data_IF_490217646548
#
_entry.id   IF_490217646548
#
_cell.length_a   1.000
_cell.length_b   1.000
_cell.length_c   1.000
_cell.angle_alpha   90.00
_cell.angle_beta   90.00
_cell.angle_gamma   90.00
#
_symmetry.space_group_name_H-M   'P 1'
#
loop_
_entity.id
_entity.type
_entity.pdbx_description
1 polymer ?
#
# COMPACT_ATOMS: atom_id res chain seq x y z
N UNK A 1 -13.69 -30.34 -18.64
CA UNK A 1 -12.95 -29.90 -19.69
C UNK A 1 -12.25 -28.29 -19.37
N UNK A 2 -10.78 -28.22 -19.81
CA UNK A 2 -10.52 -26.92 -19.74
C UNK A 2 -11.05 -25.67 -20.97
N UNK A 3 -12.01 -24.74 -20.11
CA UNK A 3 -12.54 -23.68 -21.03
C UNK A 3 -11.45 -22.88 -21.48
N UNK A 4 -11.61 -22.65 -22.87
CA UNK A 4 -10.70 -21.40 -23.45
C UNK A 4 -11.10 -19.72 -22.86
N UNK A 5 -10.12 -19.07 -22.42
CA UNK A 5 -10.44 -17.94 -21.73
C UNK A 5 -10.94 -16.92 -22.93
N UNK A 6 -12.29 -16.27 -22.61
CA UNK A 6 -12.05 -15.09 -24.08
C UNK A 6 -11.19 -14.51 -24.53
N UNK A 7 -11.93 -13.69 -25.36
CA UNK A 7 -10.94 -12.81 -26.03
C UNK A 7 -10.69 -11.62 -24.86
N UNK A 8 -9.91 -10.61 -25.22
CA UNK A 8 -9.57 -9.25 -24.77
C UNK A 8 -10.46 -8.27 -25.11
N UNK A 9 -11.12 -7.93 -24.54
CA UNK A 9 -12.30 -6.70 -25.37
C UNK A 9 -11.70 -5.48 -25.72
N UNK A 10 -11.62 -4.80 -26.70
CA UNK A 10 -11.16 -3.44 -27.46
C UNK A 10 -11.37 -2.27 -26.57
N UNK A 11 -12.49 -2.18 -25.60
CA UNK A 11 -12.60 -1.45 -24.46
C UNK A 11 -11.70 -1.33 -23.81
N UNK A 12 -10.42 -1.98 -23.48
CA UNK A 12 -9.79 -1.68 -22.79
C UNK A 12 -8.73 -0.71 -23.21
N UNK A 13 -8.45 0.25 -21.92
CA UNK A 13 -7.42 1.01 -22.17
C UNK A 13 -6.05 0.72 -22.08
N UNK A 14 -4.59 1.00 -22.83
CA UNK A 14 -3.65 0.21 -22.27
C UNK A 14 -2.55 1.06 -22.26
N UNK A 15 -2.48 2.04 -21.17
CA UNK A 15 -1.57 3.37 -21.17
C UNK A 15 -0.07 3.33 -21.67
N UNK A 16 0.53 3.90 -22.72
CA UNK A 16 1.83 3.92 -22.55
C UNK A 16 1.92 2.28 -23.64
N UNK A 17 0.68 1.59 -24.37
CA UNK A 17 1.38 0.55 -25.24
C UNK A 17 0.66 1.40 -26.62
N UNK A 18 1.35 1.04 -27.46
CA UNK A 18 0.67 1.57 -29.11
C UNK A 18 0.06 0.50 -29.59
N UNK A 19 -0.01 -0.27 -29.30
CA UNK A 19 -0.95 -1.59 -29.77
C UNK A 19 -2.10 -2.55 -28.33
N UNK A 20 -2.97 -2.74 -28.00
CA UNK A 20 -3.93 -3.61 -27.41
C UNK A 20 -2.96 -5.05 -27.43
N UNK A 21 -3.36 -5.54 -26.07
CA UNK A 21 -2.51 -6.91 -25.98
C UNK A 21 -4.15 -8.15 -26.27
N UNK A 22 -3.64 -8.68 -26.71
CA UNK A 22 -4.85 -9.64 -27.22
C UNK A 22 -4.18 -11.52 -26.73
N UNK A 23 -5.81 -11.85 -26.31
CA UNK A 23 -5.12 -13.36 -26.43
C UNK A 23 -4.18 -14.39 -26.72
N UNK A 24 -4.31 -14.11 -28.14
CA UNK A 24 -3.29 -14.54 -28.97
C UNK A 24 -1.47 -14.20 -28.63
N UNK A 25 -1.50 -13.34 -28.08
CA UNK A 25 -0.45 -12.99 -28.26
C UNK A 25 -0.13 -13.47 -26.30
N UNK A 26 -0.93 -14.08 -25.75
CA UNK A 26 -0.48 -14.77 -24.45
C UNK A 26 -0.55 -16.22 -25.09
N UNK A 27 -0.55 -16.60 -25.78
CA UNK A 27 -0.44 -18.34 -26.33
C UNK A 27 0.63 -18.33 -26.54
N UNK A 28 1.28 -19.67 -26.34
CA UNK A 28 2.52 -20.59 -26.54
C UNK A 28 3.67 -20.57 -25.25
N UNK A 29 3.17 -20.07 -24.10
CA UNK A 29 3.07 -20.32 -23.08
C UNK A 29 2.64 -20.32 -22.03
N UNK A 30 2.37 -20.96 -20.49
CA UNK A 30 1.50 -20.05 -19.66
C UNK A 30 1.57 -19.43 -19.26
N UNK A 31 0.45 -18.76 -18.79
CA UNK A 31 0.13 -17.27 -18.75
C UNK A 31 -0.66 -17.00 -17.17
N UNK A 32 -0.09 -16.17 -16.40
CA UNK A 32 -0.90 -15.14 -15.58
C UNK A 32 -1.59 -13.89 -16.01
N UNK A 33 -3.01 -14.31 -15.61
CA UNK A 33 -4.09 -13.12 -15.92
C UNK A 33 -4.79 -12.93 -14.99
N UNK A 34 -4.55 -11.20 -14.39
CA UNK A 34 -5.07 -11.13 -12.73
C UNK A 34 -5.82 -9.80 -13.38
N UNK A 35 -7.01 -9.75 -12.49
CA UNK A 35 -7.97 -9.21 -12.48
C UNK A 35 -7.96 -8.26 -10.95
N UNK A 36 -7.79 -6.88 -11.29
CA UNK A 36 -8.03 -6.50 -9.21
C UNK A 36 -8.19 -5.17 -9.68
N UNK A 37 -7.90 -4.16 -8.62
CA UNK A 37 -8.43 -2.95 -8.67
C UNK A 37 -6.92 -2.31 -7.88
N UNK A 38 -6.66 -1.00 -8.36
CA UNK A 38 -5.11 -0.32 -7.62
C UNK A 38 -5.11 0.08 -6.29
N UNK A 39 -6.83 0.52 -5.96
CA UNK A 39 -6.38 0.20 -4.51
C UNK A 39 -6.05 -0.44 -3.60
N UNK A 40 -6.20 -1.73 -4.32
CA UNK A 40 -6.89 -3.01 -3.29
C UNK A 40 -5.73 -3.52 -2.53
N UNK A 41 -4.89 -3.35 -1.31
CA UNK A 41 -3.64 -4.21 -0.70
C UNK A 41 -3.44 -5.75 -0.77
N UNK A 42 -4.24 -6.28 -1.36
CA UNK A 42 -4.32 -7.85 -2.14
C UNK A 42 -4.04 -7.67 -3.39
N UNK A 43 -4.34 -6.95 -4.31
CA UNK A 43 -4.03 -6.80 -5.80
C UNK A 43 -2.59 -6.44 -5.83
N UNK A 44 -2.37 -5.65 -5.46
CA UNK A 44 -0.93 -4.99 -5.19
C UNK A 44 0.19 -6.26 -4.68
N UNK A 45 -0.15 -6.98 -3.77
CA UNK A 45 0.54 -8.17 -3.48
C UNK A 45 0.93 -9.31 -4.20
N UNK A 46 -0.59 -9.31 -5.37
CA UNK A 46 -0.45 -10.30 -6.41
C UNK A 46 0.25 -10.07 -7.57
N UNK A 47 0.46 -8.28 -7.97
CA UNK A 47 1.21 -7.86 -9.04
C UNK A 47 2.38 -8.07 -8.64
N UNK A 48 3.18 -7.63 -7.41
CA UNK A 48 4.48 -8.04 -6.73
C UNK A 48 4.87 -9.93 -6.90
N UNK A 49 4.03 -10.60 -6.43
CA UNK A 49 3.85 -12.65 -6.82
C UNK A 49 3.96 -12.80 -8.03
N UNK A 50 3.62 -11.79 -8.82
CA UNK A 50 3.35 -12.41 -10.48
C UNK A 50 5.00 -11.75 -10.75
N UNK A 51 5.25 -10.67 -10.55
CA UNK A 51 6.86 -9.92 -10.88
C UNK A 51 7.76 -10.97 -10.36
N UNK A 52 7.76 -11.55 -9.82
CA UNK A 52 8.48 -12.77 -8.78
C UNK A 52 8.44 -13.98 -9.49
N UNK A 53 7.23 -14.62 -10.29
CA UNK A 53 7.45 -15.15 -10.66
C UNK A 53 8.09 -15.31 -12.59
N UNK A 54 7.57 -14.54 -12.61
CA UNK A 54 8.43 -13.77 -13.93
C UNK A 54 10.00 -13.92 -14.17
N UNK A 55 10.56 -13.36 -12.96
CA UNK A 55 11.79 -12.93 -12.99
C UNK A 55 12.42 -14.53 -12.45
N UNK A 56 12.29 -15.41 -11.91
CA UNK A 56 12.32 -16.83 -11.81
C UNK A 56 11.83 -17.90 -12.91
N UNK A 57 10.76 -17.55 -13.95
CA UNK A 57 10.57 -18.63 -14.79
C UNK A 57 11.20 -18.16 -16.48
N UNK A 58 11.51 -16.68 -16.36
CA UNK A 58 12.02 -15.90 -17.73
C UNK A 58 11.06 -16.13 -18.52
N UNK A 59 10.98 -16.38 -19.72
CA UNK A 59 10.76 -16.57 -20.97
C UNK A 59 9.52 -17.90 -21.20
N UNK A 60 9.58 -18.62 -19.86
CA UNK A 60 8.75 -20.13 -19.99
C UNK A 60 7.59 -19.23 -19.43
N UNK A 61 6.96 -18.23 -19.11
CA UNK A 61 5.89 -17.33 -18.49
C UNK A 61 5.32 -15.99 -18.84
N UNK A 62 4.47 -15.48 -19.05
CA UNK A 62 3.68 -14.95 -19.75
C UNK A 62 2.70 -14.24 -18.30
N UNK A 63 2.34 -12.87 -18.22
CA UNK A 63 1.66 -11.78 -17.55
C UNK A 63 0.91 -10.88 -17.89
N UNK A 64 -0.03 -10.48 -17.74
CA UNK A 64 -1.05 -9.19 -18.07
C UNK A 64 -1.91 -9.30 -16.33
N UNK A 65 -1.94 -8.15 -16.44
CA UNK A 65 -3.10 -7.47 -15.76
C UNK A 65 -4.50 -6.43 -15.93
N UNK A 66 -5.90 -6.73 -15.62
CA UNK A 66 -6.93 -6.00 -15.95
C UNK A 66 -7.52 -5.37 -14.82
N UNK A 67 -7.39 -3.96 -14.86
CA UNK A 67 -7.15 -3.23 -13.53
C UNK A 67 -8.95 -2.45 -13.59
N UNK A 68 -9.84 -3.09 -13.06
CA UNK A 68 -11.53 -2.12 -12.69
C UNK A 68 -10.82 -1.46 -11.67
N UNK A 69 -11.60 0.13 -12.12
CA UNK A 69 -11.07 1.02 -11.38
C UNK A 69 -12.73 0.27 -10.00
N UNK A 70 -12.14 1.16 -8.50
CA UNK A 70 -13.12 1.22 -7.36
C UNK A 70 -13.84 2.32 -6.90
N UNK A 71 -12.58 3.35 -7.38
CA UNK A 71 -12.55 4.51 -6.89
C UNK A 71 -12.59 5.48 -7.97
N UNK A 72 -13.45 6.95 -7.85
CA UNK A 72 -13.72 7.24 -9.36
C UNK A 72 -12.04 8.07 -9.82
N UNK A 73 -10.42 8.20 -8.78
CA UNK A 73 -9.75 8.28 -9.06
C UNK A 73 -8.79 7.50 -10.25
N UNK A 74 -9.47 6.23 -9.79
CA UNK A 74 -8.82 5.21 -10.49
C UNK A 74 -9.07 5.03 -11.72
N UNK A 75 -9.79 5.71 -12.42
CA UNK A 75 -10.83 5.71 -13.83
C UNK A 75 -9.36 6.92 -14.62
N UNK A 76 -8.19 7.61 -14.12
CA UNK A 76 -7.54 8.12 -15.01
C UNK A 76 -6.75 7.16 -15.26
N UNK A 77 -6.43 6.95 -16.74
CA UNK A 77 -4.82 5.87 -16.96
C UNK A 77 -3.77 6.61 -16.06
N UNK A 78 -3.54 7.83 -16.25
CA UNK A 78 -1.73 7.96 -15.50
C UNK A 78 -1.62 7.08 -14.07
N UNK A 79 -3.11 7.20 -13.39
CA UNK A 79 -2.88 6.41 -11.91
C UNK A 79 -2.26 4.48 -12.31
N UNK A 80 -2.63 4.97 -13.65
CA UNK A 80 -2.53 2.60 -13.74
C UNK A 80 -1.39 3.13 -14.31
N UNK A 81 -0.13 3.70 -15.32
CA UNK A 81 1.16 4.23 -15.16
C UNK A 81 1.87 4.21 -13.72
N UNK A 82 1.45 5.21 -13.30
CA UNK A 82 1.78 5.40 -11.76
C UNK A 82 1.83 4.02 -10.96
N UNK A 83 0.95 3.21 -10.48
CA UNK A 83 0.86 1.65 -10.21
C UNK A 83 2.40 0.71 -10.92
N UNK A 84 1.85 0.89 -12.22
CA UNK A 84 2.78 0.07 -13.30
C UNK A 84 4.60 0.44 -13.00
N UNK A 85 4.60 1.58 -12.30
CA UNK A 85 6.48 2.14 -12.34
C UNK A 85 6.27 2.04 -11.12
N UNK A 86 5.53 2.80 -10.08
CA UNK A 86 5.88 2.33 -8.44
C UNK A 86 6.07 0.67 -8.01
N UNK A 87 5.32 -0.35 -8.92
CA UNK A 87 5.75 -1.56 -8.52
C UNK A 87 7.20 -2.44 -9.46
N UNK A 88 7.30 -1.27 -10.81
CA UNK A 88 8.71 -1.90 -11.91
C UNK A 88 7.83 -2.95 -12.33
N UNK A 89 6.71 -3.50 -12.64
CA UNK A 89 5.88 -4.12 -13.05
C UNK A 89 6.28 -4.63 -14.69
N UNK A 90 6.91 -5.87 -14.77
CA UNK A 90 7.45 -6.10 -16.16
C UNK A 90 6.78 -6.50 -17.29
N UNK A 91 5.41 -6.53 -16.75
CA UNK A 91 4.26 -7.03 -17.58
C UNK A 91 3.26 -6.19 -18.00
N UNK A 92 1.88 -5.96 -18.95
CA UNK A 92 1.67 -5.18 -19.08
C UNK A 92 -0.06 -5.17 -18.33
N UNK A 93 0.17 -3.57 -17.91
CA UNK A 93 -1.52 -3.07 -17.43
C UNK A 93 -2.46 -2.66 -18.70
N UNK A 94 -3.76 -3.27 -18.23
CA UNK A 94 -5.27 -2.24 -18.78
C UNK A 94 -5.95 -2.01 -18.11
N UNK A 95 -6.28 -0.77 -18.30
CA UNK A 95 -7.58 -0.34 -17.38
C UNK A 95 -9.26 -0.81 -18.19
N UNK A 96 -9.69 -1.31 -17.58
CA UNK A 96 -10.91 -1.74 -17.60
C UNK A 96 -12.25 -0.77 -16.66
N UNK A 97 -12.35 0.24 -17.04
CA UNK A 97 -12.80 1.64 -17.26
C UNK A 97 -14.39 1.06 -16.72
N UNK A 98 -14.74 0.63 -17.76
CA UNK A 98 -16.39 0.25 -18.15
C UNK A 98 -16.98 -1.35 -17.27
N UNK A 99 -15.99 -1.71 -16.70
CA UNK A 99 -15.78 -3.40 -16.39
C UNK A 99 -16.22 -4.41 -17.10
N UNK A 100 -16.09 -4.53 -18.17
CA UNK A 100 -16.63 -5.18 -19.58
C UNK A 100 -15.28 -6.61 -19.24
N UNK A 101 -14.40 -6.40 -19.40
CA UNK A 101 -13.63 -7.59 -19.54
C UNK A 101 -13.66 -8.25 -18.07
N UNK A 102 -14.35 -7.75 -16.69
CA UNK A 102 -14.52 -7.96 -15.75
C UNK A 102 -15.69 -8.84 -15.97
N UNK A 103 -17.05 -8.26 -16.36
CA UNK A 103 -18.08 -9.08 -16.88
C UNK A 103 -17.82 -10.36 -18.16
N UNK A 104 -16.82 -10.50 -18.66
CA UNK A 104 -16.76 -11.33 -19.51
C UNK A 104 -16.05 -12.35 -19.31
N UNK A 105 -15.13 -12.10 -18.07
CA UNK A 105 -14.59 -13.09 -17.75
C UNK A 105 -15.32 -13.93 -16.42
N UNK A 106 -16.34 -13.41 -16.37
CA UNK A 106 -17.01 -14.21 -15.06
C UNK A 106 -16.41 -13.88 -13.59
N UNK A 107 -15.90 -12.56 -13.59
CA UNK A 107 -14.98 -11.98 -12.15
C UNK A 107 -15.84 -11.60 -11.55
N UNK A 108 -15.83 -11.90 -9.93
CA UNK A 108 -16.60 -11.69 -9.09
C UNK A 108 -16.37 -11.14 -7.98
N UNK A 109 -15.18 -11.28 -7.51
CA UNK A 109 -14.52 -10.58 -6.55
C UNK A 109 -12.62 -9.86 -7.39
N UNK A 110 -11.85 -9.57 -5.90
CA UNK A 110 -10.72 -8.82 -6.77
C UNK A 110 -9.75 -8.93 -5.71
N UNK A 111 -8.45 -9.57 -5.62
CA UNK A 111 -7.81 -9.99 -6.41
C UNK A 111 -8.49 -11.23 -7.14
N UNK A 112 -8.68 -11.68 -8.64
CA UNK A 112 -8.53 -12.90 -9.04
C UNK A 112 -7.61 -13.13 -10.24
N UNK A 113 -6.98 -14.54 -10.38
CA UNK A 113 -5.67 -14.95 -10.64
C UNK A 113 -6.48 -15.98 -11.52
N UNK A 114 -6.22 -15.78 -12.54
CA UNK A 114 -6.38 -16.64 -13.78
C UNK A 114 -4.96 -17.79 -14.27
N UNK A 115 -4.94 -18.67 -14.05
CA UNK A 115 -3.28 -19.23 -14.42
C UNK A 115 -3.88 -20.53 -15.90
N UNK A 116 -3.74 -19.72 -16.99
CA UNK A 116 -3.31 -20.42 -18.34
C UNK A 116 -2.66 -20.97 -18.64
N UNK A 117 -3.10 -22.25 -19.72
CA UNK A 117 -2.09 -23.16 -20.28
C UNK A 117 -1.80 -22.62 -21.80
N UNK A 118 -0.72 -22.97 -22.04
CA UNK A 118 -0.28 -22.42 -23.54
C UNK A 118 -0.82 -22.27 -24.78
N UNK A 119 -2.03 -22.74 -24.38
CA UNK A 119 -3.36 -23.15 -25.43
C UNK A 119 -4.29 -21.81 -25.24
N UNK A 120 -4.25 -21.11 -24.04
CA UNK A 120 -5.08 -20.03 -23.60
C UNK A 120 -6.37 -20.56 -22.99
N UNK A 121 -6.15 -21.88 -22.59
CA UNK A 121 -7.27 -22.42 -21.97
C UNK A 121 -7.04 -22.43 -19.80
N UNK A 122 -8.30 -21.57 -19.20
CA UNK A 122 -8.28 -21.74 -18.30
C UNK A 122 -7.99 -23.47 -17.08
N UNK A 123 -6.70 -22.99 -16.41
CA UNK A 123 -6.47 -24.51 -15.51
C UNK A 123 -6.96 -24.51 -14.24
N UNK A 124 -6.55 -23.04 -13.86
CA UNK A 124 -6.87 -22.55 -12.27
C UNK A 124 -7.46 -21.17 -11.90
N UNK A 125 -7.85 -20.77 -11.11
CA UNK A 125 -8.96 -19.31 -10.93
C UNK A 125 -8.50 -19.41 -9.64
N UNK A 126 -7.66 -18.27 -8.91
CA UNK A 126 -7.53 -18.10 -7.53
C UNK A 126 -8.52 -16.68 -7.36
N UNK A 127 -8.92 -17.04 -6.16
CA UNK A 127 -9.74 -15.52 -5.79
C UNK A 127 -8.84 -15.19 -3.91
N UNK A 128 -8.46 -14.27 -4.33
CA UNK A 128 -7.81 -13.37 -3.26
C UNK A 128 -6.25 -13.36 -3.48
N UNK A 129 -5.49 -12.89 -1.97
CA UNK A 129 -3.98 -13.25 -2.07
C UNK A 129 -4.05 -13.99 -1.23
N UNK A 130 -3.42 -15.35 -1.45
CA UNK A 130 -2.92 -16.19 -0.62
C UNK A 130 -1.67 -16.34 -0.49
N UNK A 131 -1.13 -17.44 0.20
CA UNK A 131 0.56 -17.36 0.23
C UNK A 131 1.27 -18.16 -1.04
N UNK A 132 2.17 -17.09 -1.36
CA UNK A 132 3.27 -16.94 -2.72
C UNK A 132 3.79 -18.50 -2.50
N UNK A 133 3.85 -19.37 -1.80
CA UNK A 133 4.60 -20.88 -2.10
C UNK A 133 3.29 -21.47 -2.45
N UNK A 134 2.15 -21.38 -2.57
CA UNK A 134 1.45 -22.54 -3.42
C UNK A 134 0.88 -21.70 -4.55
N UNK A 135 1.33 -20.42 -4.91
CA UNK A 135 1.05 -20.11 -6.28
C UNK A 135 2.42 -20.21 -7.41
N UNK A 136 3.58 -20.74 -6.34
CA UNK A 136 4.55 -20.67 -6.94
C UNK A 136 4.58 -22.35 -7.77
N UNK A 137 4.30 -23.31 -6.85
CA UNK A 137 3.62 -24.39 -6.69
C UNK A 137 2.87 -24.52 -7.90
N UNK A 138 1.84 -24.28 -8.09
CA UNK A 138 1.01 -24.47 -9.23
C UNK A 138 1.49 -24.12 -10.91
N UNK A 139 2.14 -22.70 -10.45
CA UNK A 139 3.04 -22.01 -11.78
C UNK A 139 4.18 -23.15 -12.11
N UNK A 140 4.86 -23.29 -10.96
CA UNK A 140 5.97 -24.53 -11.84
C UNK A 140 5.46 -26.17 -12.00
N UNK A 141 4.50 -26.33 -11.10
CA UNK A 141 3.92 -27.74 -12.44
C UNK A 141 3.58 -27.37 -13.69
N UNK A 142 2.32 -26.13 -14.24
CA UNK A 142 1.82 -25.55 -14.84
C UNK A 142 3.26 -25.04 -16.18
N UNK A 143 3.95 -24.83 -15.89
CA UNK A 143 5.69 -24.52 -16.61
C UNK A 143 5.93 -26.20 -17.05
N UNK A 144 6.02 -26.57 -16.08
CA UNK A 144 6.73 -27.87 -16.59
C UNK A 144 6.01 -29.07 -17.28
N UNK A 145 4.44 -28.76 -17.68
CA UNK A 145 3.71 -29.35 -18.33
C UNK A 145 3.90 -29.44 -19.58
N UNK A 146 4.50 -27.98 -20.19
CA UNK A 146 4.39 -27.36 -20.99
C UNK A 146 5.81 -27.36 -22.05
N UNK A 147 5.96 -27.98 -23.00
CA UNK A 147 7.12 -28.39 -23.98
C UNK A 147 7.48 -27.15 -24.46
N UNK A 148 9.02 -27.26 -24.46
CA UNK A 148 9.82 -26.57 -24.62
C UNK A 148 9.52 -25.59 -26.14
N UNK A 149 9.06 -24.30 -25.84
CA UNK A 149 8.49 -23.28 -27.21
C UNK A 149 9.52 -22.64 -27.49
N UNK A 150 9.95 -22.26 -29.12
CA UNK A 150 11.03 -21.09 -29.22
C UNK A 150 10.54 -19.87 -28.56
N UNK A 151 11.64 -19.18 -28.16
CA UNK A 151 11.63 -17.95 -27.36
C UNK A 151 10.91 -17.07 -28.17
N UNK A 152 9.38 -16.82 -27.37
CA UNK A 152 8.48 -15.68 -28.20
C UNK A 152 8.80 -14.27 -27.23
N UNK A 153 8.77 -13.01 -28.02
CA UNK A 153 8.75 -12.10 -27.59
C UNK A 153 7.92 -11.56 -26.68
N UNK A 154 8.05 -11.54 -25.23
CA UNK A 154 7.25 -11.24 -24.37
C UNK A 154 6.27 -9.92 -24.42
N UNK A 155 4.91 -9.86 -24.29
CA UNK A 155 3.98 -8.51 -23.80
C UNK A 155 5.05 -7.95 -23.31
N UNK A 156 5.37 -6.83 -23.74
CA UNK A 156 6.45 -5.57 -22.93
C UNK A 156 5.20 -5.01 -22.15
N UNK A 157 6.13 -4.57 -21.18
CA UNK A 157 5.00 -3.53 -19.86
C UNK A 157 4.98 -2.41 -20.92
N UNK A 158 3.51 -1.58 -20.11
CA UNK A 158 3.05 -0.45 -21.08
C UNK A 158 4.43 0.81 -20.74
N UNK A 159 4.43 1.19 -21.96
CA UNK A 159 5.64 2.32 -22.15
C UNK A 159 7.48 1.61 -22.04
N UNK A 160 8.41 2.56 -22.63
CA UNK A 160 9.78 2.10 -22.39
C UNK A 160 9.71 2.50 -21.50
N UNK A 161 10.61 1.44 -20.54
CA UNK A 161 11.55 1.84 -19.39
C UNK A 161 11.43 3.06 -19.44
N UNK A 162 11.42 4.30 -19.60
CA UNK A 162 11.31 5.99 -19.13
C UNK A 162 12.61 5.47 -18.31
N UNK A 163 14.06 5.92 -17.89
CA UNK A 163 14.58 6.36 -16.73
C UNK A 163 13.61 7.10 -16.18
N UNK A 164 12.97 6.42 -15.34
CA UNK A 164 12.37 7.65 -14.37
C UNK A 164 13.79 8.61 -13.81
N UNK A 165 13.55 9.96 -13.95
CA UNK A 165 14.72 10.27 -13.44
C UNK A 165 15.24 10.06 -11.78
N UNK A 166 16.63 9.47 -11.89
CA UNK A 166 17.12 9.60 -10.13
C UNK A 166 16.86 10.79 -9.80
N UNK A 167 15.29 10.41 -9.58
CA UNK A 167 14.71 11.58 -8.59
C UNK A 167 15.19 10.86 -6.88
N UNK A 168 15.63 12.08 -5.85
CA UNK A 168 15.88 11.57 -4.64
C UNK A 168 15.12 10.92 -4.15
N UNK A 169 13.46 11.18 -4.08
CA UNK A 169 12.50 10.04 -3.57
C UNK A 169 11.69 9.36 -4.67
N UNK A 170 11.08 8.63 -4.11
CA UNK A 170 10.69 7.25 -5.04
C UNK A 170 9.39 7.30 -4.58
N UNK A 171 8.10 7.61 -4.23
CA UNK A 171 7.10 7.28 -3.91
C UNK A 171 7.01 7.40 -2.55
N UNK A 172 7.72 8.64 -1.90
CA UNK A 172 7.66 8.74 -0.19
C UNK A 172 6.07 8.38 0.14
N UNK A 173 5.85 7.09 1.52
CA UNK A 173 4.71 6.81 1.99
C UNK A 173 4.43 7.25 3.63
N UNK A 174 5.58 7.48 4.27
CA UNK A 174 5.12 7.78 5.73
C UNK A 174 6.88 8.45 6.31
N UNK A 175 6.27 9.23 6.89
CA UNK A 175 7.04 10.31 7.62
C UNK A 175 6.62 10.43 9.16
N UNK A 176 7.91 10.25 10.34
CA UNK A 176 7.95 10.75 11.23
C UNK A 176 8.61 11.61 11.63
N UNK A 177 8.40 12.69 12.31
CA UNK A 177 9.52 13.83 13.26
C UNK A 177 10.00 13.62 14.41
N UNK A 178 10.87 13.74 14.11
CA UNK A 178 11.91 13.72 16.01
C UNK A 178 12.37 14.71 15.91
N UNK A 179 13.42 14.65 17.27
CA UNK A 179 14.31 15.63 17.76
C UNK A 179 15.66 16.06 16.39
N UNK A 180 15.37 17.34 15.82
CA UNK A 180 16.22 17.79 14.98
C UNK A 180 16.49 17.52 13.86
N UNK A 181 15.53 16.18 13.55
CA UNK A 181 15.64 14.88 12.09
C UNK A 181 13.95 15.05 12.09
N UNK A 182 14.10 14.61 10.61
CA UNK A 182 12.77 13.68 9.89
C UNK A 182 13.13 12.38 9.47
N UNK A 183 12.52 11.50 9.98
CA UNK A 183 12.86 10.21 8.86
C UNK A 183 11.51 9.87 7.97
N UNK A 184 11.72 9.13 6.93
CA UNK A 184 10.84 9.43 5.45
C UNK A 184 10.86 8.02 4.99
N UNK A 185 9.90 7.05 4.70
CA UNK A 185 9.94 5.90 4.14
C UNK A 185 9.99 6.12 2.53
N UNK A 186 11.14 6.20 1.77
CA UNK A 186 11.37 5.80 0.22
C UNK A 186 10.86 4.88 -0.32
N UNK A 187 10.00 4.51 -0.11
CA UNK A 187 9.15 3.00 -0.62
C UNK A 187 9.28 2.68 -1.86
N UNK A 188 9.45 3.43 -2.57
CA UNK A 188 10.02 2.98 -4.64
C UNK A 188 11.49 2.61 -4.18
N UNK A 189 12.31 2.85 -3.79
CA UNK A 189 13.57 2.99 -3.43
C UNK A 189 14.19 2.02 -2.36
N UNK A 190 12.91 1.27 -1.82
CA UNK A 190 13.15 0.29 -0.79
C UNK A 190 13.88 0.43 0.10
N UNK A 191 13.82 1.94 0.87
CA UNK A 191 14.92 2.43 1.60
C UNK A 191 14.05 3.48 2.98
N UNK A 192 15.17 3.48 4.00
CA UNK A 192 14.50 4.82 4.59
C UNK A 192 15.32 5.58 5.25
N UNK A 193 15.37 7.29 5.07
CA UNK A 193 16.16 8.43 4.73
C UNK A 193 15.86 8.90 6.40
N UNK A 194 17.05 9.23 6.89
CA UNK A 194 17.29 10.36 8.12
C UNK A 194 17.74 11.57 7.28
N UNK A 195 17.06 13.01 7.56
CA UNK A 195 17.29 13.73 7.26
C UNK A 195 17.07 14.77 8.36
N UNK A 196 17.69 15.86 7.83
CA UNK A 196 17.27 17.35 8.86
C UNK A 196 16.22 18.41 8.10
N UNK A 197 15.63 18.59 8.54
CA UNK A 197 14.93 19.29 8.52
C UNK A 197 14.50 20.45 7.04
N UNK A 198 16.05 20.69 6.53
CA UNK A 198 16.06 21.15 4.94
C UNK A 198 15.97 20.08 3.92
N UNK A 199 15.85 19.03 4.11
CA UNK A 199 15.81 18.11 3.39
C UNK A 199 17.28 17.24 3.00
N UNK A 200 18.00 17.52 3.87
CA UNK A 200 19.60 16.93 4.01
C UNK A 200 19.46 15.93 4.24
N UNK A 201 19.86 14.54 3.58
CA UNK A 201 19.94 13.28 4.01
C UNK A 201 21.40 13.04 4.67
N UNK A 202 20.61 12.64 6.05
CA UNK A 202 22.01 12.55 7.37
C UNK A 202 22.67 11.12 7.23
N UNK A 203 21.32 9.93 7.01
CA UNK A 203 21.88 8.84 7.20
C UNK A 203 20.69 7.92 5.94
N UNK A 204 21.07 7.37 5.48
CA UNK A 204 20.36 6.03 4.51
C UNK A 204 20.05 4.16 5.25
N UNK A 205 19.17 3.94 5.68
CA UNK A 205 18.71 2.91 5.76
C UNK A 205 18.22 1.64 5.14
N UNK A 206 19.08 0.70 4.91
CA UNK A 206 18.82 -0.28 3.57
C UNK A 206 19.77 -0.06 2.05
N UNK A 207 20.01 -1.06 1.69
CA UNK A 207 21.01 -0.32 0.41
C UNK A 207 20.31 -0.38 -0.60
N UNK A 208 18.92 -0.68 -0.61
CA UNK A 208 18.02 -0.55 -1.62
C UNK A 208 17.56 -1.27 -2.71
N UNK A 209 18.19 -2.28 -2.11
CA UNK A 209 17.90 -3.60 -3.26
C UNK A 209 16.07 -4.37 -2.05
N UNK A 210 15.56 -4.61 -3.85
CA UNK A 210 14.44 -5.12 -3.38
C UNK A 210 14.32 -6.56 -2.66
N UNK A 211 14.79 -6.71 -1.83
CA UNK A 211 15.11 -7.85 -1.00
C UNK A 211 14.48 -7.95 0.44
N UNK A 212 14.86 -8.89 1.45
CA UNK A 212 14.09 -8.80 2.89
C UNK A 212 15.43 -9.67 3.97
N UNK A 213 16.51 -8.62 4.02
CA UNK A 213 17.85 -9.15 4.80
C UNK A 213 17.97 -8.11 6.06
N UNK A 214 18.15 -8.60 6.96
CA UNK A 214 19.14 -8.00 8.38
C UNK A 214 20.41 -7.11 7.86
N UNK A 215 20.84 -6.56 8.99
CA UNK A 215 22.53 -5.99 8.85
C UNK A 215 22.45 -4.71 9.25
N UNK A 216 24.26 -3.84 9.10
CA UNK A 216 24.03 -2.58 9.49
C UNK A 216 23.21 -2.02 8.40
N UNK A 217 23.05 -0.71 8.71
CA UNK A 217 22.47 0.29 7.44
C UNK A 217 22.76 0.47 5.87
N UNK A 218 23.89 0.11 5.71
CA UNK A 218 24.23 0.04 3.82
C UNK A 218 23.65 -1.39 3.63
N UNK A 219 23.56 -2.49 4.45
CA UNK A 219 23.54 -3.73 3.98
C UNK A 219 22.26 -4.42 3.98
N UNK A 220 21.45 -3.95 4.88
CA UNK A 220 20.01 -4.41 5.42
C UNK A 220 19.39 -4.21 3.95
N UNK A 221 18.05 -4.99 4.01
CA UNK A 221 16.98 -4.52 2.67
C UNK A 221 15.97 -4.73 3.53
N UNK A 222 15.42 -3.56 2.46
CA UNK A 222 13.65 -3.65 2.41
C UNK A 222 13.08 -4.05 1.25
N UNK A 223 11.51 -4.28 1.58
CA UNK A 223 10.47 -4.57 0.23
C UNK A 223 9.07 -3.39 0.28
N UNK A 224 9.62 -2.40 -0.51
CA UNK A 224 8.22 -1.01 -0.01
C UNK A 224 8.16 -1.25 1.46
N UNK A 225 9.07 -0.72 2.35
CA UNK A 225 8.07 0.08 3.47
C UNK A 225 6.89 1.22 3.19
N UNK A 226 6.39 0.96 4.56
CA UNK A 226 5.24 2.19 3.74
C UNK A 226 5.20 2.86 5.24
N UNK A 227 4.79 2.38 6.79
CA UNK A 227 4.88 2.99 7.92
C UNK A 227 6.05 3.33 8.48
N UNK A 228 6.33 4.18 9.48
CA UNK A 228 7.17 4.57 10.25
C UNK A 228 6.45 4.44 11.65
N UNK A 229 7.27 4.56 12.94
CA UNK A 229 7.03 5.05 14.19
C UNK A 229 8.27 4.88 14.84
N UNK A 230 8.64 6.54 15.39
CA UNK A 230 9.54 6.50 16.37
C UNK A 230 9.19 6.23 17.99
N UNK A 231 10.21 5.61 18.60
CA UNK A 231 10.55 5.77 20.01
C UNK A 231 11.64 5.74 20.79
N UNK A 232 12.12 6.67 21.37
CA UNK A 232 13.51 6.98 21.94
C UNK A 232 14.38 6.40 20.68
N UNK A 233 15.51 5.80 20.88
CA UNK A 233 16.36 5.17 19.94
C UNK A 233 16.18 4.10 19.02
N UNK A 234 14.73 3.70 18.92
CA UNK A 234 13.81 2.91 17.87
C UNK A 234 13.37 3.81 16.99
N UNK A 235 13.64 2.84 15.92
CA UNK A 235 12.77 3.47 14.50
C UNK A 235 12.17 2.53 13.86
N UNK A 236 11.02 2.44 14.05
CA UNK A 236 10.16 0.68 13.57
C UNK A 236 9.24 0.80 12.58
N UNK A 237 9.74 -0.05 11.28
CA UNK A 237 8.98 0.33 9.49
C UNK A 237 8.26 -1.15 9.54
N UNK A 238 7.16 -0.80 9.17
CA UNK A 238 6.84 -1.47 8.66
C UNK A 238 7.05 -2.09 7.09
N UNK A 239 7.87 -2.88 7.14
CA UNK A 239 7.86 -3.58 5.64
C UNK A 239 7.03 -4.45 4.67
N UNK A 240 6.20 -3.56 4.50
CA UNK A 240 5.22 -3.93 3.72
C UNK A 240 4.97 -5.30 2.64
N UNK A 241 6.07 -4.69 1.98
CA UNK A 241 6.46 -6.26 0.73
C UNK A 241 7.02 -7.35 1.21
N UNK A 242 7.36 -7.08 2.48
CA UNK A 242 8.17 -8.32 3.16
C UNK A 242 7.30 -8.92 3.96
N UNK A 243 5.94 -8.33 4.53
CA UNK A 243 5.06 -9.07 5.45
C UNK A 243 5.87 -9.18 6.61
N UNK A 244 6.54 -8.06 7.61
CA UNK A 244 7.28 -7.90 8.40
C UNK A 244 7.39 -6.46 9.56
N UNK A 245 7.49 -6.59 10.51
CA UNK A 245 8.10 -5.68 10.90
C UNK A 245 9.85 -5.22 11.63
N UNK A 246 10.02 -3.96 10.95
CA UNK A 246 11.62 -4.74 11.45
C UNK A 246 11.83 -3.05 12.33
N UNK A 247 13.27 -3.64 13.46
CA UNK A 247 13.48 -2.47 13.95
C UNK A 247 14.62 -1.67 13.67
N UNK A 248 14.80 -0.14 13.14
CA UNK A 248 16.54 0.11 12.82
C UNK A 248 16.76 0.83 14.11
N UNK A 249 17.90 0.40 14.89
CA UNK A 249 18.62 1.31 16.35
C UNK A 249 19.26 2.65 15.78
N UNK A 250 18.78 3.50 15.95
CA UNK A 250 19.01 4.61 15.78
C UNK A 250 20.15 5.20 15.85
N UNK A 251 21.09 4.46 17.39
CA UNK A 251 22.83 4.83 17.21
C UNK A 251 23.69 3.78 16.48
N UNK A 252 23.74 2.57 16.66
CA UNK A 252 24.44 1.86 15.25
C UNK A 252 24.03 1.67 14.23
N UNK A 253 22.84 1.76 13.75
CA UNK A 253 22.14 1.98 12.49
C UNK A 253 21.90 0.62 12.24
N UNK A 254 21.85 0.05 13.07
CA UNK A 254 21.67 -1.72 12.64
C UNK A 254 20.20 -1.84 12.41
N UNK A 255 19.74 -2.64 11.70
CA UNK A 255 18.32 -3.31 11.10
C UNK A 255 18.26 -4.93 11.21
N UNK A 256 17.06 -4.60 12.42
CA UNK A 256 16.25 -6.10 12.81
C UNK A 256 15.06 -6.75 12.43
N UNK A 257 14.39 -7.72 11.79
CA UNK A 257 13.53 -8.04 11.95
C UNK A 257 12.79 -8.40 13.11
N UNK A 258 12.02 -8.03 14.08
CA UNK A 258 10.95 -8.32 15.26
C UNK A 258 9.96 -9.75 14.84
N UNK A 259 9.35 -9.18 13.74
CA UNK A 259 8.42 -10.55 13.58
C UNK A 259 8.24 -10.51 11.53
N UNK A 260 7.44 -11.84 11.59
CA UNK A 260 8.03 -12.12 9.57
C UNK A 260 8.42 -12.64 8.86
N UNK A 261 8.76 -13.33 8.00
CA UNK A 261 9.59 -14.03 7.76
C UNK A 261 9.80 -13.71 5.72
N UNK A 262 9.39 -12.27 5.10
CA UNK A 262 9.74 -12.20 3.74
C UNK A 262 8.95 -12.88 2.73
N UNK A 263 8.30 -13.67 2.93
CA UNK A 263 7.73 -14.86 1.72
C UNK A 263 5.84 -14.48 2.08
N UNK A 264 5.21 -14.12 3.15
CA UNK A 264 4.09 -13.69 2.67
C UNK A 264 3.19 -13.87 4.11
N UNK A 265 1.94 -13.96 4.53
CA UNK A 265 1.47 -14.18 6.05
C UNK A 265 2.29 -15.03 6.80
N UNK A 266 1.87 -14.87 8.03
CA UNK A 266 2.49 -15.51 8.86
C UNK A 266 1.68 -15.47 10.15
N UNK A 267 1.38 -16.43 10.98
CA UNK A 267 0.67 -16.20 12.11
C UNK A 267 1.92 -16.23 13.27
N UNK A 268 2.05 -15.25 14.04
CA UNK A 268 2.42 -14.84 15.05
C UNK A 268 1.72 -15.05 16.43
N UNK A 269 1.63 -15.48 17.37
CA UNK A 269 0.98 -15.73 18.36
C UNK A 269 -0.61 -15.83 18.31
N UNK A 270 -1.62 -14.82 18.54
CA UNK A 270 -2.74 -14.75 18.08
C UNK A 270 -2.95 -13.74 17.12
N UNK A 271 -2.55 -13.43 16.30
CA UNK A 271 -2.04 -12.56 15.29
C UNK A 271 -1.41 -13.03 13.82
N UNK A 272 -1.89 -12.26 12.76
CA UNK A 272 -1.30 -12.55 11.74
C UNK A 272 -0.55 -11.33 10.94
N UNK A 273 0.86 -11.38 10.76
CA UNK A 273 1.21 -10.67 10.31
C UNK A 273 1.28 -10.39 8.36
N UNK A 274 0.44 -9.83 8.06
CA UNK A 274 -0.14 -9.56 6.37
C UNK A 274 0.01 -8.27 6.26
N UNK A 275 0.87 -7.32 4.98
CA UNK A 275 1.25 -6.33 4.44
C UNK A 275 0.89 -5.17 5.87
N UNK A 276 1.94 -5.22 6.73
CA UNK A 276 1.74 -4.06 7.56
C UNK A 276 1.77 -2.63 7.13
N UNK A 277 1.39 -1.87 7.52
CA UNK A 277 1.09 -0.60 6.86
C UNK A 277 1.69 0.64 7.79
N UNK A 278 0.24 1.28 8.07
CA UNK A 278 0.69 2.55 9.80
C UNK A 278 1.26 1.42 10.80
N UNK A 279 1.88 2.24 11.18
CA UNK A 279 2.49 1.95 12.61
C UNK A 279 2.19 3.04 13.53
N UNK A 280 2.32 2.95 14.77
CA UNK A 280 1.96 3.68 16.16
C UNK A 280 2.41 3.42 17.35
N UNK A 281 3.75 3.78 17.59
CA UNK A 281 4.28 3.55 18.93
C UNK A 281 3.67 3.90 20.40
N UNK A 282 3.72 3.18 21.20
CA UNK A 282 3.30 3.59 22.58
C UNK A 282 4.88 3.16 24.04
N UNK A 283 4.42 3.93 24.83
CA UNK A 283 5.72 3.26 25.48
C UNK A 283 6.06 1.65 25.55
N UNK A 284 4.93 0.90 25.90
CA UNK A 284 5.07 -0.81 25.57
C UNK A 284 4.53 -1.23 24.57
N UNK A 285 4.11 -0.80 23.59
CA UNK A 285 3.43 -1.33 22.33
C UNK A 285 3.81 -0.64 21.02
N UNK A 286 4.10 -1.60 20.02
CA UNK A 286 3.77 -0.86 18.59
C UNK A 286 2.17 -1.61 17.93
N UNK A 287 1.42 -0.52 18.16
CA UNK A 287 0.39 -0.57 17.05
C UNK A 287 0.20 -0.68 15.61
N UNK A 288 -0.25 -1.42 14.83
CA UNK A 288 0.28 -2.10 13.52
C UNK A 288 -1.23 -2.04 12.95
N UNK A 289 -1.29 -1.45 11.85
CA UNK A 289 -2.79 -1.56 11.17
C UNK A 289 -2.42 -3.02 9.71
N UNK A 290 -3.13 -3.97 10.37
CA UNK A 290 -2.73 -5.18 9.02
C UNK A 290 -3.45 -4.54 7.43
N UNK A 291 -3.10 -4.53 6.50
CA UNK A 291 -3.67 -3.82 5.81
C UNK A 291 -4.39 -5.19 4.62
N UNK A 292 -3.54 -6.54 4.78
CA UNK A 292 -3.90 -7.36 4.05
C UNK A 292 -5.09 -8.78 5.01
N UNK A 293 -4.98 -8.34 6.46
CA UNK A 293 -5.48 -9.07 7.22
C UNK A 293 -6.80 -8.18 8.17
N UNK A 294 -7.10 -6.87 7.37
CA UNK A 294 -8.21 -6.38 8.05
C UNK A 294 -8.20 -6.24 9.70
N UNK A 295 -7.02 -6.12 10.49
CA UNK A 295 -7.39 -5.55 11.74
C UNK A 295 -5.79 -4.55 11.91
N UNK A 296 -6.49 -4.70 13.39
CA UNK A 296 -5.11 -3.59 13.45
C UNK A 296 -4.37 -4.69 15.06
N UNK A 297 -3.44 -4.94 14.76
CA UNK A 297 -2.92 -5.87 15.90
C UNK A 297 -2.06 -4.65 17.06
N UNK A 298 -1.22 -5.34 17.79
CA UNK A 298 -0.28 -4.75 18.68
C UNK A 298 0.97 -5.44 19.44
N UNK A 299 1.82 -4.63 18.63
CA UNK A 299 3.39 -5.91 18.88
C UNK A 299 4.29 -4.99 20.67
N UNK A 300 3.74 -6.28 21.25
CA UNK A 300 4.31 -6.16 22.59
C UNK A 300 5.72 -6.04 23.00
N UNK A 301 6.70 -4.96 23.19
CA UNK A 301 8.05 -4.75 22.90
C UNK A 301 8.87 -5.39 23.70
N UNK A 302 8.27 -5.50 24.71
CA UNK A 302 8.84 -6.59 26.31
C UNK A 302 8.83 -7.92 25.73
N UNK A 303 7.53 -8.48 24.93
CA UNK A 303 7.57 -10.07 25.51
C UNK A 303 7.86 -10.47 23.72
N UNK A 304 7.89 -9.54 22.63
CA UNK A 304 8.10 -9.97 21.50
C UNK A 304 6.95 -10.44 21.06
N UNK A 305 5.41 -10.44 21.67
CA UNK A 305 4.39 -11.34 20.68
C UNK A 305 3.73 -9.93 20.39
N UNK A 306 2.64 -11.06 19.06
CA UNK A 306 2.00 -10.27 18.31
C UNK A 306 0.21 -10.46 18.64
N UNK A 307 -0.50 -9.29 18.86
CA UNK A 307 -2.22 -10.03 19.37
C UNK A 307 -2.68 -9.10 18.46
N UNK A 308 -3.71 -9.03 18.37
CA UNK A 308 -5.09 -8.70 17.69
C UNK A 308 -5.80 -7.70 18.92
N UNK A 309 -6.20 -6.23 18.39
CA UNK A 309 -6.66 -5.27 19.22
C UNK A 309 -7.84 -5.59 18.59
N UNK A 310 -8.16 -5.43 17.68
CA UNK A 310 -9.69 -5.38 17.15
C UNK A 310 -9.63 -6.14 15.50
N UNK A 311 -10.78 -6.13 14.96
CA UNK A 311 -10.83 -6.58 13.32
C UNK A 311 -10.92 -8.20 13.42
N UNK A 312 -12.31 -8.61 12.49
CA UNK A 312 -12.66 -9.73 12.01
C UNK A 312 -11.82 -10.02 11.33
N UNK A 313 -11.54 -9.47 10.63
CA UNK A 313 -10.56 -10.06 9.29
C UNK A 313 -11.47 -9.73 8.09
N UNK A 314 -13.41 -9.81 8.29
CA UNK A 314 -13.70 -9.17 7.22
C UNK A 314 -13.46 -8.15 6.42
N UNK A 315 -13.16 -7.65 5.22
CA UNK A 315 -13.26 -6.76 4.44
C UNK A 315 -14.49 -5.84 4.14
N UNK A 316 -15.05 -5.52 5.71
CA UNK A 316 -16.24 -4.51 5.87
C UNK A 316 -15.97 -3.25 7.03
N UNK A 317 -17.29 -2.49 6.75
CA UNK A 317 -16.95 -1.53 8.34
C UNK A 317 -17.97 -1.67 9.09
N UNK A 318 -17.48 -2.24 10.14
CA UNK A 318 -18.47 -2.46 11.26
C UNK A 318 -18.07 -1.82 12.22
N UNK A 319 -19.39 -1.25 12.98
CA UNK A 319 -18.57 -1.08 14.49
C UNK A 319 -18.77 -2.53 15.45
N UNK A 320 -18.10 -2.62 16.78
CA UNK A 320 -18.19 -3.65 17.56
C UNK A 320 -17.19 -3.64 18.42
N UNK A 321 -17.09 -4.84 19.75
CA UNK A 321 -15.49 -4.89 20.65
C UNK A 321 -14.67 -5.79 19.71
N UNK A 322 -13.75 -5.50 19.64
CA UNK A 322 -12.37 -6.20 19.44
C UNK A 322 -12.90 -7.01 17.91
N UNK A 323 -13.03 -8.20 18.28
CA UNK A 323 -13.18 -9.21 16.80
C UNK A 323 -14.44 -9.70 16.04
N UNK A 324 -15.56 -9.00 16.62
CA UNK A 324 -17.22 -8.46 16.02
C UNK A 324 -16.66 -6.99 15.36
N UNK A 325 -15.55 -6.01 15.58
CA UNK A 325 -15.83 -4.96 14.39
C UNK A 325 -14.92 -5.80 13.46
N UNK A 326 -15.19 -4.74 12.05
CA UNK A 326 -14.66 -5.20 10.39
C UNK A 326 -13.56 -3.59 10.14
N UNK A 327 -12.96 -3.96 9.54
CA UNK A 327 -12.29 -2.69 9.01
C UNK A 327 -12.11 -3.67 7.34
N UNK A 328 -11.82 -2.54 6.34
CA UNK A 328 -11.41 -2.40 5.08
C UNK A 328 -10.09 -1.64 4.64
N UNK A 329 -9.42 -2.44 4.96
CA UNK A 329 -7.46 -2.31 4.33
C UNK A 329 -7.27 -1.37 5.01
N UNK A 330 -7.38 -1.39 6.36
CA UNK A 330 -6.79 0.03 7.71
C UNK A 330 -5.29 0.17 7.13
N UNK A 331 -5.00 1.57 7.01
CA UNK A 331 -3.44 2.19 6.71
C UNK A 331 -2.97 2.91 7.89
N UNK A 332 -3.50 4.29 7.71
CA UNK A 332 -2.77 5.20 8.87
C UNK A 332 -3.07 5.50 10.23
N UNK A 333 -2.20 5.50 11.18
CA UNK A 333 -2.59 5.17 12.85
C UNK A 333 -2.36 6.73 13.27
N UNK A 334 -2.98 7.03 14.31
CA UNK A 334 -2.73 8.23 15.40
C UNK A 334 -2.96 7.84 16.93
N UNK A 335 -2.16 8.08 17.73
CA UNK A 335 -2.68 7.88 18.94
C UNK A 335 -2.54 9.03 19.91
N UNK A 336 -4.19 8.86 20.73
CA UNK A 336 -3.86 10.53 21.51
C UNK A 336 -4.51 9.53 23.25
N UNK A 337 -4.11 9.19 23.64
CA UNK A 337 -4.01 8.74 24.82
C UNK A 337 -4.46 7.42 24.65
N UNK A 338 -5.73 6.97 24.96
CA UNK A 338 -6.09 5.48 25.12
C UNK A 338 -7.34 5.00 23.84
N UNK A 339 -7.14 5.89 22.68
CA UNK A 339 -7.66 6.17 21.57
C UNK A 339 -7.08 6.06 20.41
N UNK A 340 -6.91 5.08 19.37
CA UNK A 340 -6.31 4.98 18.58
C UNK A 340 -7.35 5.34 17.37
N UNK A 341 -6.97 6.34 16.22
CA UNK A 341 -7.34 7.10 15.10
C UNK A 341 -7.01 5.82 14.06
N UNK A 342 -7.65 5.22 12.86
CA UNK A 342 -7.08 4.69 11.69
C UNK A 342 -7.88 5.34 10.91
N UNK A 343 -7.00 5.07 9.48
CA UNK A 343 -7.43 5.30 8.28
C UNK A 343 -8.00 3.95 7.80
N UNK A 344 -9.48 3.66 7.74
CA UNK A 344 -9.82 3.10 7.27
C UNK A 344 -9.49 3.16 5.49
N UNK A 345 -8.29 2.59 4.75
CA UNK A 345 -8.48 3.26 3.42
C UNK A 345 -9.32 2.77 2.28
N UNK A 346 -9.36 1.03 2.35
CA UNK A 346 -10.22 0.73 1.63
C UNK A 346 -12.13 1.09 2.03
N UNK A 347 -12.04 1.47 3.15
CA UNK A 347 -13.59 1.83 3.40
C UNK A 347 -14.05 3.11 3.21
N UNK A 348 -12.66 3.81 2.99
CA UNK A 348 -13.06 5.49 2.63
C UNK A 348 -13.45 6.07 4.30
N UNK A 349 -13.24 5.42 5.42
CA UNK A 349 -13.27 5.94 6.87
C UNK A 349 -12.29 6.79 7.65
N UNK A 350 -12.70 6.98 8.58
CA UNK A 350 -11.80 7.20 9.78
C UNK A 350 -12.53 6.43 11.28
N UNK A 351 -11.78 5.51 11.94
CA UNK A 351 -12.39 5.09 12.83
C UNK A 351 -12.02 5.14 13.78
N UNK A 352 -12.20 5.19 14.80
CA UNK A 352 -12.07 5.35 16.86
C UNK A 352 -11.39 3.87 17.28
N UNK A 353 -10.79 3.49 17.52
CA UNK A 353 -10.43 2.15 18.56
C UNK A 353 -10.23 2.50 20.27
N UNK A 354 -10.81 2.40 20.30
CA UNK A 354 -11.08 2.69 22.26
C UNK A 354 -10.24 1.71 23.37
N UNK A 355 -8.77 1.46 23.22
CA UNK A 355 -7.78 0.54 23.51
C UNK A 355 -8.30 0.06 25.16
N UNK A 356 -9.01 0.66 25.54
CA UNK A 356 -9.55 -0.17 26.99
C UNK A 356 -10.72 -1.19 26.98
N UNK A 357 -11.31 -0.64 26.27
CA UNK A 357 -12.68 -1.75 26.52
C UNK A 357 -12.44 -2.64 24.81
N UNK A 358 -11.67 -2.22 23.93
CA UNK A 358 -11.45 -2.50 22.22
C UNK A 358 -12.46 -2.34 21.37
N UNK A 359 -13.18 -1.28 21.52
CA UNK A 359 -14.77 -0.52 21.36
C UNK A 359 -13.98 -0.19 20.03
N UNK A 360 -14.89 -0.09 18.61
CA UNK A 360 -14.29 0.22 17.60
C UNK A 360 -15.99 1.24 17.44
N UNK A 361 -15.68 2.51 16.89
CA UNK A 361 -16.34 3.28 16.07
C UNK A 361 -15.89 4.17 14.91
N UNK A 362 -17.07 4.21 13.99
CA UNK A 362 -16.84 4.88 12.69
C UNK A 362 -17.25 6.54 13.16
N UNK A 363 -15.72 7.30 12.89
CA UNK A 363 -16.09 8.67 13.13
C UNK A 363 -16.47 9.40 12.09
N UNK A 364 -15.85 9.19 10.47
CA UNK A 364 -16.76 9.01 9.06
C UNK A 364 -16.53 7.96 8.23
N UNK A 365 -17.69 8.07 6.99
CA UNK A 365 -17.73 7.05 6.25
C UNK A 365 -18.98 5.85 6.51
N UNK A 366 -19.06 5.31 5.70
CA UNK A 366 -21.06 4.85 5.82
C UNK A 366 -20.78 3.65 5.10
N UNK A 367 -19.06 2.81 4.33
CA UNK A 367 -19.32 1.34 3.83
C UNK A 367 -18.20 1.81 2.76
N UNK A 368 -17.61 0.57 2.20
CA UNK A 368 -16.89 0.57 1.55
C UNK A 368 -17.15 1.19 0.23
N UNK A 369 -18.07 1.28 -0.16
CA UNK A 369 -18.76 1.88 -1.32
C UNK A 369 -19.08 3.18 -1.87
N UNK A 370 -19.04 3.93 -0.56
CA UNK A 370 -19.63 5.03 -0.03
C UNK A 370 -18.39 6.39 0.36
N UNK A 371 -17.90 6.50 -0.82
CA UNK A 371 -17.19 7.70 -0.92
C UNK A 371 -17.09 8.87 -1.99
N UNK A 372 -16.36 10.16 -1.33
CA UNK A 372 -16.40 10.97 -2.33
C UNK A 372 -15.87 11.88 -1.79
N UNK A 373 -16.00 13.72 -2.35
CA UNK A 373 -15.54 14.73 -1.53
C UNK A 373 -16.42 15.60 -1.42
N UNK A 374 -17.09 14.94 0.35
CA UNK A 374 -18.11 16.17 0.78
C UNK A 374 -17.22 17.30 1.66
N UNK A 375 -17.49 17.49 2.19
CA UNK A 375 -17.04 18.85 3.33
C UNK A 375 -18.34 18.42 4.68
N UNK A 376 -18.18 18.46 5.99
CA UNK A 376 -19.38 19.09 6.79
C UNK A 376 -19.70 17.66 7.85
N UNK A 377 -20.57 17.82 8.59
CA UNK A 377 -20.64 17.50 9.63
C UNK A 377 -20.26 15.40 9.27
N UNK A 378 -20.02 15.01 10.57
CA UNK A 378 -19.46 13.64 10.20
C UNK A 378 -20.26 12.43 9.31
N UNK A 379 -21.56 12.99 9.83
CA UNK A 379 -22.87 12.07 8.59
C UNK A 379 -22.90 11.60 7.56
N UNK A 380 -22.31 13.27 7.28
CA UNK A 380 -22.56 13.12 5.58
C UNK A 380 -21.21 14.28 4.69
N UNK A 381 -20.10 14.06 5.42
CA UNK A 381 -18.83 13.79 4.92
C UNK A 381 -18.94 12.85 4.35
N UNK A 382 -17.53 12.91 3.17
CA UNK A 382 -17.20 11.88 2.58
C UNK A 382 -15.94 12.08 2.15
N UNK A 383 -14.80 10.76 2.08
CA UNK A 383 -13.16 10.48 1.57
C UNK A 383 -13.50 9.64 0.71
N UNK A 384 -12.03 9.53 0.71
CA UNK A 384 -11.72 8.75 -0.51
C UNK A 384 -10.13 8.48 -0.63
N UNK A 385 -10.25 7.07 -0.16
CA UNK A 385 -9.30 6.45 -0.05
C UNK A 385 -8.10 7.14 0.86
N UNK A 386 -8.51 7.47 2.15
CA UNK A 386 -7.84 8.52 3.04
C UNK A 386 -6.19 7.22 3.51
N UNK A 387 -5.27 7.82 3.41
CA UNK A 387 -3.96 7.01 3.47
C UNK A 387 -3.44 7.11 5.00
N UNK A 388 -2.84 8.47 5.11
CA UNK A 388 -2.67 8.70 6.18
C UNK A 388 -3.17 9.70 7.56
N UNK A 389 -2.72 9.71 8.94
CA UNK A 389 -3.43 10.50 9.87
C UNK A 389 -2.28 10.93 10.60
N UNK A 390 -2.19 12.15 10.75
CA UNK A 390 -1.33 12.78 12.07
C UNK A 390 -2.30 13.91 12.95
N UNK A 391 -2.08 13.43 14.50
CA UNK A 391 -2.88 14.50 15.67
C UNK A 391 -2.17 15.96 15.21
N UNK A 392 -2.93 16.76 15.75
CA UNK A 392 -2.51 17.92 16.38
C UNK A 392 -1.81 18.08 17.17
N UNK A 393 -1.05 18.64 17.58
CA UNK A 393 -0.19 18.87 18.76
C UNK A 393 -0.45 19.95 19.76
N UNK A 394 -1.55 20.73 19.11
CA UNK A 394 -2.30 22.10 19.98
C UNK A 394 -3.90 21.75 19.44
N UNK A 395 -4.65 21.68 18.98
CA UNK A 395 -5.95 21.71 18.90
C UNK A 395 -6.28 19.72 18.39
N UNK A 396 -7.34 19.39 19.37
CA UNK A 396 -8.15 18.68 19.16
C UNK A 396 -8.69 18.30 18.01
N UNK A 397 -7.32 17.87 17.13
CA UNK A 397 -8.11 17.95 15.49
C UNK A 397 -7.45 16.68 15.15
N UNK A 398 -7.71 16.26 13.90
CA UNK A 398 -7.03 15.17 12.87
C UNK A 398 -6.72 15.64 11.36
N UNK A 399 -5.29 15.85 11.25
CA UNK A 399 -5.01 15.75 9.71
C UNK A 399 -5.01 14.71 9.29
N UNK A 400 -5.77 14.87 7.73
CA UNK A 400 -6.19 13.35 7.22
C UNK A 400 -5.34 13.92 5.21
N UNK A 401 -4.50 12.90 5.17
CA UNK A 401 -4.75 12.43 3.69
C UNK A 401 -5.14 11.87 2.90
N UNK A 402 -6.58 12.63 2.40
CA UNK A 402 -7.56 12.15 1.59
C UNK A 402 -6.81 11.94 0.11
N UNK A 403 -6.01 10.77 0.36
CA UNK A 403 -5.35 10.11 -1.17
C UNK A 403 -6.23 10.55 -2.44
N UNK A 404 -7.38 10.05 -2.11
CA UNK A 404 -8.20 9.72 -3.57
C UNK A 404 -8.61 10.77 -4.22
N UNK A 405 -8.87 11.93 -3.29
CA UNK A 405 -9.18 13.04 -3.38
C UNK A 405 -7.99 14.30 -3.54
N UNK A 406 -6.61 13.59 -3.89
CA UNK A 406 -5.42 14.80 -3.66
C UNK A 406 -5.60 15.35 -2.72
N UNK A 407 -5.51 15.55 -1.64
CA UNK A 407 -6.22 16.79 -0.69
C UNK A 407 -5.53 16.44 0.77
N UNK A 408 -5.75 17.22 1.62
CA UNK A 408 -6.02 17.30 3.51
C UNK A 408 -6.97 17.87 3.77
N UNK A 409 -7.43 17.06 4.66
CA UNK A 409 -8.42 17.24 5.16
C UNK A 409 -8.58 17.34 6.83
N UNK A 410 -9.12 18.41 7.51
CA UNK A 410 -8.99 18.10 9.17
C UNK A 410 -10.47 17.60 9.13
N UNK A 411 -10.70 16.61 10.42
CA UNK A 411 -11.43 16.75 11.42
C UNK A 411 -11.11 17.24 12.79
N UNK A 412 -12.46 17.80 13.32
CA UNK A 412 -12.16 18.36 14.84
C UNK A 412 -13.25 16.62 15.28
N UNK A 413 -12.58 16.53 16.62
CA UNK A 413 -12.31 15.82 17.52
C UNK A 413 -13.59 15.96 18.48
N UNK A 414 -13.82 17.26 19.07
CA UNK A 414 -15.37 17.77 19.78
C UNK A 414 -16.41 18.23 19.10
N UNK A 415 -15.93 18.41 17.57
CA UNK A 415 -17.32 18.50 16.78
C UNK A 415 -17.93 18.21 16.30
N UNK A 416 -16.93 17.36 15.37
CA UNK A 416 -17.52 16.42 14.18
C UNK A 416 -17.85 16.94 12.99
N UNK A 417 -17.04 17.79 12.71
CA UNK A 417 -17.01 18.56 11.48
C UNK A 417 -15.37 18.28 10.49
N UNK A 418 -15.95 17.57 9.21
CA UNK A 418 -14.69 17.21 8.26
C UNK A 418 -14.42 18.63 7.43
N UNK A 419 -13.34 19.35 7.38
CA UNK A 419 -13.22 20.58 6.12
C UNK A 419 -11.77 19.83 5.75
N UNK A 420 -11.82 20.07 4.44
CA UNK A 420 -10.99 20.31 3.37
C UNK A 420 -9.98 21.57 3.63
N UNK A 421 -8.34 21.30 3.61
CA UNK A 421 -7.67 22.16 3.71
C UNK A 421 -7.30 23.13 2.33
N UNK A 422 -7.39 24.12 2.24
CA UNK A 422 -7.50 24.94 1.31
C UNK A 422 -5.62 24.94 1.02
N UNK A 423 -4.45 24.36 0.00
CA UNK A 423 -3.27 24.46 -0.10
C UNK A 423 -2.69 25.37 -1.31
N UNK A 424 -2.25 25.77 -1.79
CA UNK A 424 -1.61 26.46 -2.60
C UNK A 424 -1.45 25.56 -4.20
N UNK A 425 -0.91 24.31 -3.97
CA UNK A 425 -1.34 23.50 -4.76
C UNK A 425 -1.89 22.14 -4.53
N UNK A 426 -2.23 21.89 -5.86
CA UNK A 426 -2.99 20.41 -5.24
C UNK A 426 -1.35 18.96 -5.19
N UNK A 427 -2.21 18.54 -4.54
CA UNK A 427 -1.52 17.28 -3.77
C UNK A 427 -1.51 16.04 -4.92
N UNK A 428 -0.54 14.88 -4.96
CA UNK A 428 -0.59 14.02 -6.11
C UNK A 428 -0.82 12.63 -5.00
N UNK A 429 -2.22 12.38 -4.65
CA UNK A 429 -2.49 10.61 -3.92
C UNK A 429 -1.14 10.76 -2.72
N UNK A 430 -1.14 11.96 -1.60
CA UNK A 430 -0.68 11.68 -0.65
C UNK A 430 -0.72 10.64 0.04
N UNK A 431 0.52 10.25 0.96
CA UNK A 431 0.49 8.79 1.53
C UNK A 431 0.89 8.97 2.70
N UNK A 432 1.70 10.20 3.28
CA UNK A 432 1.81 10.62 4.50
C UNK A 432 1.57 11.86 5.10
N UNK A 433 1.57 12.48 6.52
CA UNK A 433 1.52 12.97 7.12
C UNK A 433 1.91 13.14 8.51
N UNK A 434 2.64 14.10 8.85
CA UNK A 434 3.00 14.20 10.30
C UNK A 434 3.33 15.49 11.29
N UNK A 435 3.02 16.06 12.19
CA UNK A 435 3.17 17.23 12.79
C UNK A 435 4.55 17.08 13.71
N UNK A 436 5.31 17.67 13.87
CA UNK A 436 5.94 18.22 14.37
C UNK A 436 7.07 19.31 13.68
N UNK A 437 7.96 20.07 14.83
CA UNK A 437 8.88 21.35 14.73
C UNK A 437 7.94 22.73 14.04
N UNK A 438 6.75 22.54 14.83
CA UNK A 438 5.79 23.92 14.21
C UNK A 438 5.26 23.63 13.08
N UNK A 439 5.14 22.45 12.04
CA UNK A 439 4.89 22.27 10.95
C UNK A 439 3.83 20.80 10.60
N UNK A 440 3.30 20.94 9.94
CA UNK A 440 2.57 19.59 8.80
C UNK A 440 3.47 19.36 8.11
N UNK A 441 4.10 17.92 7.82
CA UNK A 441 5.04 17.51 7.18
C UNK A 441 3.74 16.60 6.25
N UNK A 442 4.41 17.03 4.92
CA UNK A 442 3.36 15.85 4.35
C UNK A 442 4.13 14.98 3.12
N UNK A 443 4.24 13.64 2.77
CA UNK A 443 5.24 12.93 1.66
C UNK A 443 3.80 13.17 0.48
N UNK A 444 4.08 13.86 -0.25
CA UNK A 444 3.22 13.75 -1.65
C UNK A 444 3.78 12.67 -2.54
N UNK A 445 2.98 11.47 -1.93
CA UNK A 445 3.40 10.06 -3.09
C UNK A 445 3.78 10.14 -4.48
N UNK A 446 2.52 10.67 -5.50
CA UNK A 446 2.70 10.49 -6.87
C UNK A 446 3.45 11.82 -6.86
N UNK A 447 3.58 12.37 -6.73
CA UNK A 447 4.98 13.77 -6.57
C UNK A 447 6.74 13.65 -6.54
N UNK A 448 6.55 12.44 -5.87
CA UNK A 448 7.73 12.17 -5.11
C UNK A 448 8.32 13.22 -4.51
N UNK A 449 7.87 14.00 -3.41
CA UNK A 449 7.76 15.31 -3.04
C UNK A 449 8.16 14.66 -1.42
N UNK A 450 8.56 15.68 -0.54
CA UNK A 450 8.46 15.93 0.72
C UNK A 450 7.92 17.51 0.52
N UNK A 451 7.08 17.42 1.30
CA UNK A 451 6.54 19.08 1.87
C UNK A 451 6.33 19.51 2.59
N UNK A 452 6.20 20.96 3.13
CA UNK A 452 6.50 21.46 4.59
C UNK A 452 4.85 22.59 4.41
N UNK A 453 4.09 22.43 5.83
CA UNK A 453 3.27 23.40 5.44
C UNK A 453 4.02 24.10 6.89
N UNK A 454 4.11 25.30 7.05
CA UNK A 454 4.55 26.16 8.13
C UNK A 454 3.18 26.46 9.22
N UNK A 455 2.84 26.09 10.46
CA UNK A 455 2.03 26.07 11.00
C UNK A 455 1.89 27.94 11.60
N UNK A 456 2.93 28.48 11.89
CA UNK A 456 2.95 29.35 11.93
C UNK A 456 2.10 30.71 10.94
N UNK A 457 2.56 29.99 9.49
CA UNK A 457 2.10 31.27 8.50
C UNK A 457 1.51 30.49 7.81
N UNK A 458 1.40 28.95 7.44
CA UNK A 458 0.26 28.28 6.58
C UNK A 458 1.39 28.66 5.37
N UNK A 459 2.53 28.73 5.45
CA UNK A 459 2.94 28.45 4.32
C UNK A 459 3.49 27.62 3.61
N UNK A 460 3.29 27.07 2.60
CA UNK A 460 3.49 25.54 2.17
C UNK A 460 5.18 25.79 1.16
N UNK A 461 5.66 24.90 1.51
CA UNK A 461 7.38 24.72 0.69
C UNK A 461 7.57 23.69 0.70
N UNK A 462 7.60 23.70 -0.77
CA UNK A 462 8.83 22.09 -1.05
C UNK A 462 9.85 22.05 -0.37
N UNK A 463 10.27 20.80 0.01
CA UNK A 463 11.56 20.51 0.99
C UNK A 463 12.39 19.83 -0.11
N UNK A 464 13.24 20.03 -0.86
CA UNK A 464 14.42 19.50 -1.59
C UNK A 464 15.07 18.36 -0.87
N UNK A 465 15.11 17.20 -0.87
CA UNK A 465 15.60 16.03 -0.53
C UNK A 465 16.41 15.58 -1.19
N UNK A 466 18.15 15.63 -0.36
CA UNK A 466 19.17 15.25 -1.21
C UNK A 466 20.50 15.30 -0.45
N UNK A 467 21.75 15.14 -1.11
CA UNK A 467 23.06 15.18 -0.31
C UNK A 467 23.39 16.35 0.12
#
# INVERSE_FOLDING_TARGET
MATSAPELTDRLTWPGRPEALRMADLRGAPALLLFGCASSAWTRQRLDDMSRLLRRHGDKLQAAALIAPRFDAERDPRNLQQLQAEHALPFPLALDADWVAWQQFGIESWPTLLLLDAQGRERKRIVGAGPMAELAELVQALVAETPEVPARKKPAANGKRGLMPELPLSYPTALVVGTGKLYLADTGHHRILECDFNGRIVRQFGSGAYDYMDGGAGDAAFRRPQGLALQREALFVADTGNHALRRIDLLSGDVTTLCGNGEGPTQIGTATIDQPCGLQASASHLYVAMAGDNRICAYDLSRGALETVAGSGFFAINDGNGMFAAFAQPTGLALRQDVLYVCDAAGSAIRAVYLRDQRVQTLVGQGPYDFGNIDGPRSIARLQWPRAIALDPHDPLLWIADAGNDRLCTLRLGGGVVSGFSLPQRLHSPGGVACGNDALWIADTGAHALLRLDGRDGTLRHVPVGE
#
